data_IF_116428842791
#
_entry.id   IF_116428842791
#
_cell.length_a   1.000
_cell.length_b   1.000
_cell.length_c   1.000
_cell.angle_alpha   90.00
_cell.angle_beta   90.00
_cell.angle_gamma   90.00
#
_symmetry.space_group_name_H-M   'P 1'
#
loop_
_entity.id
_entity.type
_entity.pdbx_description
1 polymer ?
#
# COMPACT_ATOMS: atom_id res chain seq x y z
N UNK A 1 -104.69 29.38 22.39
CA UNK A 1 -103.85 28.52 23.02
C UNK A 1 -102.60 28.42 21.91
N UNK A 2 -101.69 29.39 22.35
CA UNK A 2 -100.50 29.76 22.93
C UNK A 2 -99.52 29.08 21.88
N UNK A 3 -98.47 30.36 22.18
CA UNK A 3 -96.66 29.70 21.75
C UNK A 3 -95.96 29.47 20.32
N UNK A 4 -95.27 30.34 20.01
CA UNK A 4 -94.07 30.89 19.69
C UNK A 4 -93.03 30.21 19.63
N UNK A 5 -92.23 31.05 18.58
CA UNK A 5 -91.09 30.31 17.98
C UNK A 5 -90.02 30.07 19.38
N UNK A 6 -88.73 29.16 18.75
CA UNK A 6 -87.09 29.83 18.87
C UNK A 6 -86.52 29.59 17.73
N UNK A 7 -85.90 30.29 17.21
CA UNK A 7 -84.79 29.72 16.23
C UNK A 7 -83.29 28.50 16.55
N UNK A 8 -82.76 27.92 15.41
CA UNK A 8 -82.11 27.32 15.56
C UNK A 8 -80.52 27.52 14.73
N UNK A 9 -79.72 27.59 15.67
CA UNK A 9 -78.26 28.11 15.24
C UNK A 9 -77.97 26.99 14.38
N UNK A 10 -76.95 27.30 13.09
CA UNK A 10 -76.09 26.34 12.57
C UNK A 10 -74.70 26.04 13.18
N UNK A 11 -74.41 25.09 13.38
CA UNK A 11 -73.43 24.49 13.75
C UNK A 11 -71.91 24.75 12.81
N UNK A 12 -70.54 25.42 13.21
CA UNK A 12 -69.59 25.54 12.02
C UNK A 12 -68.61 24.90 12.03
N UNK A 13 -68.81 24.35 10.47
CA UNK A 13 -67.33 23.52 9.95
C UNK A 13 -66.11 24.22 10.59
N UNK A 14 -64.87 22.75 11.15
CA UNK A 14 -64.05 23.29 11.60
C UNK A 14 -63.09 22.24 10.51
N UNK A 15 -62.72 23.27 10.06
CA UNK A 15 -61.43 22.76 9.11
C UNK A 15 -60.25 22.30 9.35
N UNK A 16 -59.43 21.52 9.75
CA UNK A 16 -58.05 21.36 10.46
C UNK A 16 -57.26 21.88 9.65
N UNK A 17 -56.46 23.11 10.07
CA UNK A 17 -55.06 23.38 9.12
C UNK A 17 -54.35 22.80 8.65
N UNK A 18 -53.80 22.46 7.55
CA UNK A 18 -53.31 21.56 6.90
C UNK A 18 -51.33 22.19 7.51
N UNK A 19 -50.60 21.56 7.90
CA UNK A 19 -49.58 21.73 8.42
C UNK A 19 -48.37 20.68 6.75
N UNK A 20 -48.49 21.78 6.43
CA UNK A 20 -47.34 21.29 5.27
C UNK A 20 -45.97 21.67 5.83
N UNK A 21 -45.65 20.68 5.89
CA UNK A 21 -44.09 20.36 4.91
C UNK A 21 -42.88 21.33 5.54
N UNK A 22 -42.22 20.54 6.76
CA UNK A 22 -40.68 20.81 6.85
C UNK A 22 -40.32 19.88 6.96
N UNK A 23 -40.03 18.81 6.14
CA UNK A 23 -39.13 17.71 6.05
C UNK A 23 -37.95 17.30 4.93
N UNK A 24 -37.43 18.19 4.04
CA UNK A 24 -36.90 17.99 2.98
C UNK A 24 -35.44 18.72 3.24
N UNK A 25 -34.73 18.73 4.25
CA UNK A 25 -33.27 19.31 3.94
C UNK A 25 -32.02 18.81 4.11
N UNK A 26 -32.09 17.24 5.34
CA UNK A 26 -31.52 16.59 5.96
C UNK A 26 -31.08 15.67 4.98
N UNK A 27 -31.64 15.22 3.54
CA UNK A 27 -30.95 14.39 3.02
C UNK A 27 -29.77 14.53 2.22
N UNK A 28 -29.92 15.94 1.45
CA UNK A 28 -28.76 16.50 0.53
C UNK A 28 -27.40 16.49 1.01
N UNK A 29 -27.28 16.35 2.45
CA UNK A 29 -26.11 16.25 3.03
C UNK A 29 -24.93 15.38 3.34
N UNK A 30 -26.02 14.28 3.11
CA UNK A 30 -25.05 13.32 3.49
C UNK A 30 -24.66 12.43 2.25
N UNK A 31 -24.78 12.34 0.93
CA UNK A 31 -24.65 12.13 -0.54
C UNK A 31 -23.68 12.64 -0.92
N UNK A 32 -22.72 13.45 -0.21
CA UNK A 32 -21.53 14.54 -1.19
C UNK A 32 -20.05 14.27 -0.13
N UNK A 33 -20.14 13.37 1.15
CA UNK A 33 -19.49 13.70 2.16
C UNK A 33 -18.78 12.30 1.76
N UNK A 34 -19.13 11.07 0.71
CA UNK A 34 -18.50 10.08 0.05
C UNK A 34 -17.60 10.44 -0.57
N UNK A 35 -17.39 11.15 -1.39
CA UNK A 35 -16.51 11.57 -2.77
C UNK A 35 -15.07 12.16 -2.31
N UNK A 36 -15.23 12.63 -0.87
CA UNK A 36 -13.62 13.14 -0.64
C UNK A 36 -12.55 12.69 -0.08
N UNK A 37 -12.75 11.23 0.40
CA UNK A 37 -12.15 9.96 1.00
C UNK A 37 -11.69 9.77 0.11
N UNK A 38 -10.65 9.70 -0.49
CA UNK A 38 -9.53 8.40 -1.24
C UNK A 38 -8.65 7.72 0.20
N UNK A 39 -9.23 6.01 0.20
CA UNK A 39 -8.97 5.61 1.54
C UNK A 39 -7.38 5.68 0.90
N UNK A 40 -6.53 5.95 1.59
CA UNK A 40 -5.41 5.43 2.34
C UNK A 40 -5.68 3.81 2.42
N UNK A 41 -6.29 3.07 2.00
CA UNK A 41 -6.32 1.81 1.81
C UNK A 41 -5.18 0.63 1.38
N UNK A 42 -4.44 0.35 2.74
CA UNK A 42 -3.32 -0.55 2.20
C UNK A 42 -4.21 -1.46 1.51
N UNK A 43 -2.77 -2.02 0.01
CA UNK A 43 -3.14 -2.78 -0.47
C UNK A 43 -2.01 -3.92 -0.72
N UNK A 44 -2.52 -4.68 -1.22
CA UNK A 44 -1.24 -5.78 -1.08
C UNK A 44 -0.85 -6.13 -2.94
N UNK A 45 0.71 -5.87 -2.82
CA UNK A 45 1.05 -6.08 -3.88
C UNK A 45 1.83 -7.58 -4.47
N UNK A 46 0.81 -8.30 -5.41
CA UNK A 46 0.99 -9.21 -5.36
C UNK A 46 1.48 -9.99 -6.94
N UNK A 47 2.36 -10.73 -7.33
CA UNK A 47 3.16 -11.04 -8.17
C UNK A 47 2.18 -12.05 -9.40
N UNK A 48 1.15 -12.73 -9.09
CA UNK A 48 -0.17 -13.92 -9.34
C UNK A 48 -0.26 -13.43 -10.44
N UNK A 49 -0.99 -12.26 -10.92
CA UNK A 49 -1.28 -11.91 -12.39
C UNK A 49 -0.37 -11.45 -13.12
N UNK A 50 0.81 -11.44 -13.25
CA UNK A 50 1.97 -11.31 -14.07
C UNK A 50 2.71 -13.18 -14.36
N UNK A 51 3.20 -12.89 -16.14
CA UNK A 51 3.30 -14.11 -16.69
C UNK A 51 4.89 -13.77 -16.14
N UNK A 52 5.07 -15.61 -16.01
CA UNK A 52 6.80 -15.94 -15.92
C UNK A 52 7.43 -15.41 -17.06
N UNK A 53 8.23 -14.72 -16.56
CA UNK A 53 9.42 -13.79 -17.47
C UNK A 53 10.73 -13.22 -16.52
N UNK A 54 11.81 -12.84 -17.71
CA UNK A 54 13.14 -13.18 -16.88
C UNK A 54 13.64 -11.38 -17.08
N UNK A 55 14.12 -10.61 -16.12
CA UNK A 55 14.57 -9.39 -16.34
C UNK A 55 16.18 -8.61 -16.21
N UNK A 56 16.51 -7.71 -17.25
CA UNK A 56 18.28 -7.88 -16.70
C UNK A 56 17.97 -6.05 -15.78
N UNK A 57 18.83 -6.41 -15.70
CA UNK A 57 19.15 -4.94 -14.65
C UNK A 57 19.19 -3.49 -15.63
N UNK A 58 18.37 -2.58 -15.01
CA UNK A 58 18.16 -1.35 -15.71
C UNK A 58 16.41 -1.68 -16.22
N UNK A 59 15.98 -2.93 -16.22
CA UNK A 59 14.68 -3.13 -16.73
C UNK A 59 13.86 -2.63 -16.09
N UNK A 60 12.34 -2.34 -16.15
CA UNK A 60 11.51 -1.99 -15.47
C UNK A 60 9.89 -2.77 -15.96
N UNK A 61 9.34 -2.99 -14.76
CA UNK A 61 7.96 -4.01 -14.48
C UNK A 61 6.84 -3.15 -14.16
N UNK A 62 5.90 -2.69 -14.97
CA UNK A 62 4.46 -2.11 -14.35
C UNK A 62 4.27 -2.90 -13.74
N UNK A 63 3.43 -2.97 -12.04
CA UNK A 63 2.53 -3.93 -11.90
C UNK A 63 1.68 -3.10 -11.03
N UNK A 64 0.30 -3.23 -11.25
CA UNK A 64 -0.68 -2.50 -10.20
C UNK A 64 -0.56 -0.77 -10.75
N UNK A 65 0.02 -0.35 -9.65
CA UNK A 65 0.53 1.07 -9.67
C UNK A 65 2.16 1.69 -9.01
N UNK A 66 2.85 0.46 -9.18
CA UNK A 66 4.02 0.54 -8.62
C UNK A 66 5.16 0.15 -10.25
N UNK A 67 6.34 0.47 -10.37
CA UNK A 67 7.24 0.59 -10.68
C UNK A 67 8.71 -0.45 -10.46
N UNK A 68 8.64 -1.69 -11.07
CA UNK A 68 9.81 -2.26 -10.25
C UNK A 68 11.15 -2.03 -11.29
N UNK A 69 12.27 -1.35 -11.00
CA UNK A 69 13.58 -1.26 -11.52
C UNK A 69 14.09 -2.42 -11.17
N UNK A 70 14.79 -3.59 -11.93
CA UNK A 70 15.86 -4.68 -11.53
C UNK A 70 17.11 -3.80 -11.38
N UNK A 71 18.05 -3.88 -10.53
CA UNK A 71 19.58 -3.69 -9.83
C UNK A 71 20.58 -4.64 -10.59
N UNK A 72 21.52 -4.46 -10.92
CA UNK A 72 22.58 -5.20 -11.27
C UNK A 72 23.62 -5.42 -9.82
N UNK A 73 23.97 -6.48 -9.76
CA UNK A 73 25.03 -6.63 -8.50
C UNK A 73 26.00 -5.26 -8.62
N UNK A 74 26.69 -5.28 -7.62
CA UNK A 74 27.89 -4.11 -7.46
C UNK A 74 28.80 -4.36 -8.11
N UNK A 75 29.34 -5.66 -8.50
CA UNK A 75 30.19 -5.47 -9.55
C UNK A 75 30.31 -5.09 -11.32
N UNK A 76 29.02 -5.63 -11.33
CA UNK A 76 28.22 -5.22 -13.08
C UNK A 76 28.02 -4.29 -12.94
N UNK A 77 27.33 -3.62 -11.87
CA UNK A 77 27.07 -2.45 -11.89
C UNK A 77 28.14 -1.44 -11.77
N UNK A 78 29.09 -1.61 -11.44
CA UNK A 78 30.65 -0.70 -11.11
C UNK A 78 30.88 -0.33 -12.76
N UNK A 79 31.31 -1.65 -13.20
CA UNK A 79 31.59 -2.07 -14.75
C UNK A 79 30.75 -1.43 -15.88
N UNK A 80 29.44 -0.84 -15.34
CA UNK A 80 28.11 -0.33 -16.17
C UNK A 80 27.69 -1.32 -17.09
N UNK A 81 27.92 -2.95 -16.69
CA UNK A 81 27.40 -3.81 -17.45
C UNK A 81 25.97 -4.42 -16.74
N UNK A 82 25.48 -5.17 -17.84
CA UNK A 82 24.12 -5.32 -17.73
C UNK A 82 24.30 -7.20 -17.13
N UNK A 83 23.19 -7.34 -16.37
CA UNK A 83 23.14 -8.78 -15.74
C UNK A 83 21.41 -9.08 -15.78
N UNK A 84 21.58 -10.89 -15.78
CA UNK A 84 19.82 -11.26 -15.97
C UNK A 84 19.88 -11.24 -14.31
N UNK A 85 18.89 -10.20 -13.59
CA UNK A 85 18.76 -10.40 -11.99
C UNK A 85 17.37 -9.75 -11.68
N UNK A 86 16.42 -10.26 -12.31
CA UNK A 86 14.93 -10.33 -12.10
C UNK A 86 13.92 -11.71 -12.81
N UNK A 87 13.57 -12.21 -11.93
CA UNK A 87 12.48 -12.90 -12.75
C UNK A 87 10.82 -13.33 -12.41
N UNK A 88 10.23 -13.43 -12.61
CA UNK A 88 8.82 -13.79 -12.03
C UNK A 88 8.41 -15.41 -12.44
N UNK A 89 8.54 -15.96 -11.41
CA UNK A 89 8.25 -17.26 -10.99
C UNK A 89 7.07 -17.61 -10.65
N UNK A 90 6.58 -19.08 -11.10
CA UNK A 90 5.68 -19.71 -11.37
C UNK A 90 5.77 -21.09 -10.09
N UNK A 91 5.28 -20.60 -8.79
CA UNK A 91 5.76 -20.82 -7.52
C UNK A 91 5.14 -22.85 -7.26
N UNK A 92 3.65 -22.74 -8.28
CA UNK A 92 3.47 -24.03 -8.45
C UNK A 92 4.20 -24.72 -9.09
N UNK A 93 5.12 -24.99 -10.06
CA UNK A 93 6.03 -25.94 -10.84
C UNK A 93 7.30 -26.00 -10.68
N UNK A 94 7.84 -26.80 -10.08
CA UNK A 94 8.85 -27.26 -9.70
C UNK A 94 10.39 -26.90 -10.52
N UNK A 95 9.58 -26.97 -12.11
CA UNK A 95 10.95 -26.27 -12.35
C UNK A 95 11.24 -25.17 -13.14
N UNK A 96 10.29 -24.49 -12.11
CA UNK A 96 10.16 -22.78 -12.71
C UNK A 96 11.76 -22.66 -12.42
N UNK A 97 12.29 -22.57 -11.20
CA UNK A 97 13.53 -22.96 -10.54
C UNK A 97 14.84 -23.91 -10.87
N UNK A 98 15.05 -24.28 -11.85
CA UNK A 98 15.76 -25.27 -12.36
C UNK A 98 17.44 -25.20 -11.79
N UNK A 99 18.03 -24.32 -11.99
CA UNK A 99 19.10 -23.77 -11.63
C UNK A 99 19.61 -22.96 -10.06
N UNK A 100 18.47 -23.04 -9.55
CA UNK A 100 18.29 -22.79 -7.84
C UNK A 100 17.73 -23.47 -6.90
N UNK A 101 17.71 -23.42 -5.80
CA UNK A 101 16.67 -24.11 -5.17
C UNK A 101 15.59 -23.22 -4.71
N UNK A 102 14.47 -22.48 -5.11
CA UNK A 102 13.26 -21.86 -4.88
C UNK A 102 12.45 -21.94 -3.91
N UNK A 103 12.13 -21.34 -3.05
CA UNK A 103 11.36 -21.24 -1.95
C UNK A 103 10.32 -22.51 -2.56
N UNK A 104 9.51 -23.47 -1.61
CA UNK A 104 8.57 -24.45 -1.64
C UNK A 104 7.25 -23.54 -1.01
N UNK A 105 5.92 -24.25 -1.43
CA UNK A 105 4.46 -23.80 -0.78
C UNK A 105 3.99 -22.67 -1.26
N UNK A 106 4.90 -22.35 -2.79
CA UNK A 106 4.41 -20.93 -3.01
C UNK A 106 3.05 -21.28 -3.99
N UNK A 107 1.69 -21.07 -4.08
CA UNK A 107 0.62 -21.48 -4.73
C UNK A 107 0.31 -20.48 -5.68
N UNK A 108 1.05 -19.38 -6.11
CA UNK A 108 1.17 -18.13 -7.36
C UNK A 108 2.46 -17.70 -7.95
N UNK A 109 2.47 -16.33 -8.27
CA UNK A 109 3.98 -16.42 -9.21
C UNK A 109 4.02 -15.04 -8.08
N UNK A 110 5.54 -14.89 -7.61
CA UNK A 110 6.37 -14.57 -7.14
C UNK A 110 7.30 -13.96 -7.99
N UNK A 111 8.04 -12.45 -7.10
CA UNK A 111 9.07 -12.21 -7.88
C UNK A 111 10.45 -12.67 -6.86
N UNK A 112 11.38 -13.03 -8.22
CA UNK A 112 13.00 -13.94 -7.81
C UNK A 112 13.78 -12.97 -7.75
N UNK A 113 14.92 -12.26 -7.00
CA UNK A 113 15.66 -11.84 -7.58
C UNK A 113 17.05 -12.93 -7.10
N UNK A 114 18.50 -12.58 -8.59
CA UNK A 114 19.51 -13.18 -8.95
C UNK A 114 20.26 -12.65 -8.97
N UNK A 115 21.66 -13.49 -9.12
CA UNK A 115 23.15 -12.67 -9.16
C UNK A 115 23.15 -11.71 -8.43
N UNK A 116 22.96 -12.10 -6.93
CA UNK A 116 23.35 -10.99 -6.06
C UNK A 116 22.71 -9.37 -6.71
N UNK A 117 21.57 -9.33 -7.18
CA UNK A 117 20.97 -8.16 -7.81
C UNK A 117 19.55 -7.64 -6.41
N UNK A 118 19.58 -6.28 -7.46
CA UNK A 118 18.24 -5.49 -6.20
C UNK A 118 17.36 -5.27 -7.03
N UNK A 119 15.93 -4.75 -6.52
CA UNK A 119 15.13 -4.20 -6.92
C UNK A 119 14.54 -3.06 -6.55
N UNK A 120 14.29 -1.94 -7.27
CA UNK A 120 13.93 -1.01 -6.60
C UNK A 120 12.37 -0.27 -6.57
N UNK A 121 11.36 -0.32 -6.24
CA UNK A 121 10.27 -0.02 -5.92
C UNK A 121 9.98 1.31 -6.37
N UNK A 122 9.08 1.99 -6.98
CA UNK A 122 8.02 3.25 -7.01
C UNK A 122 6.95 3.43 -7.36
N UNK A 123 6.30 4.39 -6.52
CA UNK A 123 5.08 4.38 -7.30
C UNK A 123 5.11 5.08 -9.07
N UNK A 124 4.61 4.81 -9.59
CA UNK A 124 4.44 4.99 -11.39
C UNK A 124 3.45 6.15 -11.07
N UNK A 125 2.76 7.19 -10.49
CA UNK A 125 2.58 8.65 -10.04
C UNK A 125 3.43 9.34 -9.23
N UNK A 126 4.70 8.70 -8.91
CA UNK A 126 6.03 9.17 -8.19
C UNK A 126 5.60 10.15 -6.82
N UNK A 127 4.67 9.43 -6.65
CA UNK A 127 4.15 9.50 -5.18
C UNK A 127 4.36 8.90 -4.33
N UNK A 128 4.53 9.18 -2.31
CA UNK A 128 5.10 8.09 -1.68
C UNK A 128 4.20 7.50 -1.10
N UNK A 129 5.10 6.46 -0.76
CA UNK A 129 4.05 4.82 0.10
C UNK A 129 4.51 4.22 1.45
N UNK A 130 4.05 3.44 2.07
CA UNK A 130 4.93 2.82 3.55
C UNK A 130 4.47 1.61 2.93
N UNK A 131 5.20 0.57 3.48
CA UNK A 131 5.43 -0.45 3.38
C UNK A 131 4.97 -0.85 4.78
N UNK A 132 4.31 -1.85 5.35
CA UNK A 132 3.72 -2.45 6.62
C UNK A 132 4.27 -3.83 6.61
N UNK A 133 4.80 -4.69 5.82
CA UNK A 133 4.92 -6.17 5.61
C UNK A 133 5.43 -6.79 4.36
N UNK A 134 5.69 -8.22 4.34
CA UNK A 134 6.08 -8.55 3.07
C UNK A 134 6.01 -10.01 3.06
N UNK A 135 6.08 -11.02 2.46
CA UNK A 135 6.48 -12.41 2.32
C UNK A 135 7.77 -12.47 1.50
N UNK A 136 8.72 -12.61 2.41
CA UNK A 136 10.48 -13.21 1.74
C UNK A 136 10.57 -14.99 1.90
N UNK A 137 11.66 -15.24 1.42
CA UNK A 137 12.39 -16.40 1.28
C UNK A 137 14.14 -16.33 0.87
N UNK A 138 14.78 -17.27 1.01
CA UNK A 138 16.02 -17.47 0.45
C UNK A 138 15.74 -18.10 -0.91
N UNK A 139 16.61 -17.83 -1.85
CA UNK A 139 16.53 -18.42 -3.01
C UNK A 139 18.00 -19.38 -2.42
N UNK A 140 18.53 -20.64 -2.50
CA UNK A 140 19.26 -21.31 -2.47
C UNK A 140 20.24 -21.30 -3.54
N UNK A 141 21.52 -20.85 -3.84
CA UNK A 141 21.97 -21.14 -5.34
C UNK A 141 22.10 -22.17 -5.73
N UNK A 142 22.35 -23.24 -4.93
CA UNK A 142 22.02 -25.03 -4.45
C UNK A 142 21.21 -25.36 -3.84
N UNK A 143 20.98 -27.30 -4.48
CA UNK A 143 20.09 -27.86 -3.28
C UNK A 143 20.93 -28.17 -2.09
N UNK A 144 20.57 -28.91 -1.31
CA UNK A 144 21.09 -29.57 -0.47
C UNK A 144 22.10 -28.82 0.67
N UNK A 145 22.13 -27.26 0.59
CA UNK A 145 22.98 -26.34 1.62
C UNK A 145 22.14 -27.11 3.13
N UNK A 146 23.54 -26.70 4.02
CA UNK A 146 22.81 -26.62 5.43
C UNK A 146 21.77 -26.00 5.72
N UNK A 147 21.22 -26.41 6.95
CA UNK A 147 20.43 -25.51 7.55
C UNK A 147 20.37 -24.80 8.70
N UNK A 148 21.14 -23.44 8.04
CA UNK A 148 22.18 -22.27 8.46
C UNK A 148 21.29 -20.94 7.96
N UNK A 149 21.50 -19.99 8.63
CA UNK A 149 21.25 -17.92 8.21
C UNK A 149 22.37 -17.91 7.60
N UNK A 150 21.72 -18.38 5.95
CA UNK A 150 23.15 -17.64 5.08
C UNK A 150 23.42 -16.16 4.68
N UNK A 151 22.63 -15.41 4.98
CA UNK A 151 22.26 -13.73 5.02
C UNK A 151 21.10 -13.03 5.54
N UNK A 152 20.93 -11.43 4.72
CA UNK A 152 20.14 -11.45 5.21
C UNK A 152 19.21 -10.48 3.79
N UNK A 153 18.30 -10.49 3.77
CA UNK A 153 17.30 -9.28 3.18
C UNK A 153 17.88 -7.45 3.29
N UNK A 154 18.42 -7.19 2.97
CA UNK A 154 18.38 -5.66 3.14
C UNK A 154 17.58 -4.91 2.41
N UNK A 155 16.90 -3.79 3.17
CA UNK A 155 15.71 -2.71 2.75
C UNK A 155 16.51 -1.73 2.34
N UNK A 156 16.30 -0.53 1.22
CA UNK A 156 16.83 0.81 2.20
C UNK A 156 15.44 1.66 1.22
N UNK A 157 15.07 1.98 1.85
CA UNK A 157 13.83 3.58 1.67
C UNK A 157 14.66 4.86 1.51
N UNK A 158 14.19 5.72 0.26
CA UNK A 158 14.84 6.88 -0.04
C UNK A 158 13.38 7.97 0.64
N UNK A 159 13.44 9.13 1.23
CA UNK A 159 12.54 9.57 1.88
C UNK A 159 12.62 10.96 0.92
N UNK A 160 11.15 11.77 0.93
CA UNK A 160 11.09 13.18 0.10
C UNK A 160 12.29 14.18 0.01
N UNK A 161 12.98 13.67 1.47
CA UNK A 161 13.86 14.83 1.50
C UNK A 161 15.60 14.69 0.79
N UNK A 162 15.34 13.22 0.06
CA UNK A 162 16.66 12.46 -0.63
C UNK A 162 17.72 11.37 0.84
N UNK A 163 16.80 11.27 2.21
CA UNK A 163 17.62 10.73 3.27
C UNK A 163 17.03 9.49 2.99
N UNK A 164 17.86 8.23 3.35
CA UNK A 164 17.79 6.77 3.04
C UNK A 164 17.72 6.30 4.58
N UNK A 165 16.79 5.37 4.75
CA UNK A 165 16.65 4.93 5.78
C UNK A 165 16.58 3.29 5.50
N UNK A 166 17.26 2.62 6.18
CA UNK A 166 17.93 1.35 6.31
C UNK A 166 17.63 0.23 6.95
N UNK A 167 17.12 -0.66 6.87
CA UNK A 167 16.70 -2.03 7.65
C UNK A 167 17.10 -3.68 7.39
N UNK A 168 17.15 -4.84 7.91
CA UNK A 168 17.48 -5.85 7.10
C UNK A 168 17.01 -6.70 8.21
N UNK A 169 16.83 -8.25 7.56
CA UNK A 169 16.10 -9.31 8.13
C UNK A 169 17.28 -10.74 7.51
N UNK A 170 17.26 -11.70 8.78
CA UNK A 170 17.91 -12.48 8.35
C UNK A 170 16.78 -13.36 7.60
N UNK A 171 17.26 -13.95 6.75
CA UNK A 171 16.85 -15.23 5.64
C UNK A 171 16.23 -16.52 6.87
N UNK A 172 14.73 -16.58 6.16
CA UNK A 172 14.22 -17.90 7.15
C UNK A 172 14.89 -19.12 6.38
N UNK A 173 14.95 -19.81 7.65
CA UNK A 173 15.74 -21.21 7.39
C UNK A 173 15.34 -22.05 6.92
N UNK A 174 15.28 -23.22 6.61
CA UNK A 174 14.92 -24.37 6.12
C UNK A 174 13.93 -24.94 7.12
N UNK A 175 12.77 -25.41 6.64
CA UNK A 175 11.76 -26.59 6.80
C UNK A 175 12.76 -28.08 6.94
N UNK A 176 11.61 -28.76 7.88
CA UNK A 176 12.40 -30.31 8.39
C UNK A 176 12.70 -30.92 7.34
N UNK A 177 12.21 -30.50 5.89
CA UNK A 177 12.29 -31.10 4.72
C UNK A 177 13.59 -30.66 3.77
N UNK A 178 14.03 -29.68 4.11
CA UNK A 178 15.60 -29.18 3.88
C UNK A 178 15.08 -28.51 2.84
N UNK A 179 14.14 -27.61 2.64
CA UNK A 179 13.46 -26.41 1.23
C UNK A 179 12.96 -25.49 2.02
N UNK A 180 13.68 -24.55 1.72
CA UNK A 180 13.53 -23.03 1.90
C UNK A 180 11.86 -22.53 1.65
N UNK A 181 11.25 -21.50 2.45
CA UNK A 181 9.52 -21.35 2.63
C UNK A 181 9.80 -19.71 2.66
N UNK A 182 8.24 -19.25 2.15
CA UNK A 182 8.19 -17.70 1.90
C UNK A 182 8.09 -17.80 4.00
N UNK A 183 8.23 -16.72 4.48
CA UNK A 183 7.81 -16.18 5.70
C UNK A 183 8.12 -14.86 5.90
N UNK A 184 6.75 -14.38 6.15
CA UNK A 184 6.05 -12.77 6.62
C UNK A 184 6.99 -12.27 7.24
N UNK A 185 7.24 -11.09 6.74
CA UNK A 185 8.34 -9.78 7.37
C UNK A 185 6.94 -8.56 7.80
N UNK A 186 7.07 -8.42 9.01
CA UNK A 186 5.81 -7.56 9.65
C UNK A 186 6.50 -6.49 10.04
N UNK A 187 6.22 -5.19 9.69
CA UNK A 187 7.44 -4.10 9.96
C UNK A 187 6.87 -2.96 11.49
N UNK A 188 6.10 -3.74 12.10
CA UNK A 188 5.53 -2.96 12.75
C UNK A 188 6.69 -2.41 13.67
N UNK A 189 5.93 -0.71 13.96
CA UNK A 189 6.65 0.16 13.97
C UNK A 189 8.40 0.51 13.46
N UNK A 190 8.67 1.31 13.29
CA UNK A 190 10.48 1.97 12.79
C UNK A 190 9.96 2.45 11.37
N UNK A 191 10.39 1.22 10.23
CA UNK A 191 10.42 0.73 9.12
C UNK A 191 9.31 1.58 8.29
N UNK A 192 7.82 0.88 8.67
CA UNK A 192 6.70 1.23 8.39
C UNK A 192 5.91 2.53 8.48
N UNK A 193 6.50 3.37 9.30
CA UNK A 193 6.35 4.61 10.04
C UNK A 193 6.93 5.84 8.83
N UNK A 194 7.21 5.40 7.76
CA UNK A 194 8.45 6.26 6.76
C UNK A 194 7.65 6.35 5.40
N UNK A 195 7.62 7.36 4.65
CA UNK A 195 6.62 7.26 3.19
C UNK A 195 7.95 7.79 2.51
N UNK A 196 8.10 6.65 1.83
CA UNK A 196 9.16 6.45 0.64
C UNK A 196 9.22 6.48 -0.56
N UNK A 197 9.81 7.31 -1.10
CA UNK A 197 9.77 7.56 -2.80
C UNK A 197 10.13 6.62 -3.49
N UNK A 198 11.19 5.92 -2.65
CA UNK A 198 11.40 4.57 -3.77
C UNK A 198 12.50 3.83 -2.42
N UNK A 199 11.79 2.58 -2.94
CA UNK A 199 12.51 1.56 -2.07
C UNK A 199 13.03 0.30 -2.55
N UNK A 200 14.33 0.20 -2.35
CA UNK A 200 15.42 -0.89 -2.66
C UNK A 200 15.73 -2.55 -1.46
N UNK A 201 15.20 -3.55 -2.62
CA UNK A 201 15.54 -4.30 -1.62
C UNK A 201 16.89 -4.91 -2.42
N UNK A 202 17.45 -5.21 -2.01
CA UNK A 202 18.94 -6.47 -1.97
C UNK A 202 18.80 -7.35 -1.37
N UNK A 203 19.81 -8.50 -1.35
CA UNK A 203 20.78 -9.17 -0.89
C UNK A 203 22.48 -9.08 -0.03
N UNK A 204 22.69 -9.62 1.29
CA UNK A 204 23.85 -9.85 1.76
C UNK A 204 23.97 -11.55 2.09
N UNK A 205 25.11 -11.75 2.21
CA UNK A 205 25.52 -13.54 2.10
C UNK A 205 26.53 -12.98 3.60
N UNK A 206 26.56 -13.71 4.93
CA UNK A 206 27.41 -13.94 5.64
C UNK A 206 28.98 -14.33 5.28
N UNK A 207 30.01 -13.83 5.54
CA UNK A 207 31.11 -13.95 5.24
C UNK A 207 31.44 -15.11 6.53
N UNK A 208 32.71 -15.37 6.83
CA UNK A 208 33.01 -16.14 7.78
C UNK A 208 33.39 -15.69 9.18
N UNK A 209 33.32 -13.88 8.94
CA UNK A 209 33.28 -13.13 10.37
C UNK A 209 31.85 -12.88 10.52
N UNK A 210 31.25 -13.56 10.14
CA UNK A 210 29.59 -12.92 10.40
C UNK A 210 29.11 -11.34 9.72
N UNK A 211 30.13 -10.85 9.12
CA UNK A 211 29.73 -9.73 8.38
C UNK A 211 28.84 -10.04 7.03
N UNK A 212 27.77 -9.74 7.06
CA UNK A 212 26.87 -9.60 5.61
C UNK A 212 27.50 -8.70 4.74
N UNK A 213 27.84 -9.19 3.24
CA UNK A 213 28.25 -8.41 2.53
C UNK A 213 27.85 -8.85 1.16
N UNK A 214 27.21 -7.83 0.21
CA UNK A 214 27.08 -7.37 -1.28
C UNK A 214 27.99 -6.48 -1.65
N UNK A 215 29.19 -5.95 -2.01
CA UNK A 215 29.30 -4.78 -2.48
C UNK A 215 30.80 -5.22 -3.55
N UNK A 216 31.26 -3.83 -3.99
CA UNK A 216 32.24 -4.08 -5.02
C UNK A 216 33.38 -4.83 -4.50
N UNK A 217 33.93 -4.41 -3.06
CA UNK A 217 35.16 -4.56 -2.53
C UNK A 217 34.49 -6.36 -2.03
N UNK A 218 33.86 -6.84 -1.87
CA UNK A 218 33.66 -8.08 -0.84
C UNK A 218 31.97 -8.32 -1.63
N UNK A 219 31.98 -8.64 -2.79
CA UNK A 219 31.00 -9.93 -3.97
C UNK A 219 30.14 -10.64 -2.82
N UNK A 220 28.28 -10.62 -3.22
CA UNK A 220 28.58 -12.11 -2.33
C UNK A 220 27.99 -13.48 -3.86
N UNK A 221 29.18 -13.34 -4.21
CA UNK A 221 29.72 -14.00 -5.77
C UNK A 221 28.08 -15.31 -6.27
N UNK A 222 27.37 -14.39 -6.64
CA UNK A 222 26.15 -15.44 -7.13
C UNK A 222 25.64 -15.77 -6.35
N UNK A 223 25.79 -15.26 -4.66
CA UNK A 223 24.52 -16.59 -3.22
C UNK A 223 23.57 -15.62 -2.75
N UNK A 224 23.30 -14.38 -2.66
CA UNK A 224 22.54 -13.40 -2.33
C UNK A 224 21.55 -13.15 -3.14
N UNK A 225 20.48 -14.61 -3.36
CA UNK A 225 19.32 -14.37 -3.87
C UNK A 225 18.26 -14.57 -3.13
N UNK A 226 17.28 -14.10 -3.43
CA UNK A 226 16.09 -14.01 -2.71
C UNK A 226 14.72 -13.95 -3.61
N UNK A 227 13.26 -14.22 -2.94
CA UNK A 227 12.34 -14.25 -3.49
C UNK A 227 11.66 -13.39 -2.41
N UNK A 228 10.17 -12.62 -3.07
CA UNK A 228 9.62 -11.50 -2.63
C UNK A 228 7.79 -11.99 -3.26
N UNK A 229 7.25 -11.60 -2.27
CA UNK A 229 5.64 -11.87 -2.47
C UNK A 229 4.88 -10.43 -1.55
N UNK A 230 3.59 -10.73 -1.65
CA UNK A 230 2.43 -10.22 -0.70
C UNK A 230 3.24 -8.48 -0.46
N UNK A 231 3.62 -7.60 -0.69
CA UNK A 231 3.66 -6.29 -0.24
C UNK A 231 2.73 -5.50 -0.16
N UNK A 232 2.72 -5.36 1.69
CA UNK A 232 1.46 -4.79 2.02
C UNK A 232 1.91 -3.56 2.12
N UNK A 233 1.33 -2.72 0.92
CA UNK A 233 2.03 -1.14 0.60
C UNK A 233 1.01 -0.17 1.13
N UNK A 234 0.82 1.24 1.51
CA UNK A 234 -0.06 1.92 1.38
C UNK A 234 0.59 3.33 0.51
N UNK A 235 -0.46 3.94 -0.51
CA UNK A 235 -0.38 5.14 -0.64
C UNK A 235 -0.47 5.89 1.13
N UNK A 236 0.12 7.26 0.73
CA UNK A 236 0.47 8.07 1.35
C UNK A 236 -0.42 9.87 0.77
N UNK A 237 -1.44 9.96 1.14
CA UNK A 237 -2.19 11.28 0.66
C UNK A 237 -0.97 12.39 0.57
N UNK A 238 -1.01 13.19 -0.30
CA UNK A 238 -0.25 14.82 -0.25
C UNK A 238 -0.65 15.55 0.90
N UNK A 239 -0.07 16.56 1.34
CA UNK A 239 -0.77 17.00 2.10
C UNK A 239 -1.59 18.33 1.98
N UNK A 240 -1.31 18.64 0.39
CA UNK A 240 -2.55 19.59 -0.12
C UNK A 240 -3.24 18.69 -0.25
N UNK A 241 -3.86 17.28 -0.28
CA UNK A 241 -4.83 16.90 -0.42
C UNK A 241 -6.02 17.13 0.86
N UNK A 242 -5.30 17.12 2.08
CA UNK A 242 -6.01 17.27 3.52
C UNK A 242 -6.11 18.90 3.68
N UNK A 243 -5.29 20.11 2.77
CA UNK A 243 -5.61 21.38 3.09
C UNK A 243 -6.89 21.49 1.60
N UNK A 244 -6.79 20.74 1.32
CA UNK A 244 -8.07 21.08 0.22
C UNK A 244 -9.49 20.42 0.54
N UNK A 245 -9.56 19.30 1.64
CA UNK A 245 -10.28 18.54 2.05
C UNK A 245 -11.03 19.46 3.34
N UNK A 246 -9.68 20.26 3.94
CA UNK A 246 -9.97 21.19 5.01
C UNK A 246 -10.88 22.89 4.42
N UNK A 247 -10.20 22.82 3.30
CA UNK A 247 -10.35 24.16 2.46
C UNK A 247 -11.71 23.74 2.11
N UNK A 248 -12.23 22.64 1.81
CA UNK A 248 -13.65 22.57 1.54
C UNK A 248 -14.72 22.57 2.60
N UNK A 249 -14.05 21.58 3.52
CA UNK A 249 -15.02 21.77 4.75
C UNK A 249 -15.03 23.14 5.43
N UNK A 250 -13.83 23.79 5.22
CA UNK A 250 -13.84 25.44 5.62
C UNK A 250 -15.09 26.25 4.95
N UNK A 251 -15.40 25.76 3.82
CA UNK A 251 -16.31 26.61 2.66
C UNK A 251 -17.60 26.56 3.00
N UNK A 252 -17.85 25.14 3.23
CA UNK A 252 -19.26 24.24 3.61
C UNK A 252 -19.81 24.76 4.97
N UNK A 253 -18.81 25.28 5.94
CA UNK A 253 -18.86 25.77 7.14
C UNK A 253 -19.20 27.34 7.18
N UNK A 254 -19.01 28.01 6.48
CA UNK A 254 -19.33 29.20 6.13
C UNK A 254 -20.33 29.33 5.36
N UNK A 255 -20.66 28.36 4.49
CA UNK A 255 -21.88 28.55 3.74
C UNK A 255 -23.24 28.23 4.72
N UNK A 256 -23.08 27.27 5.51
CA UNK A 256 -23.74 27.04 6.74
C UNK A 256 -24.28 28.05 7.78
N UNK A 257 -23.34 28.55 7.97
CA UNK A 257 -23.56 30.09 8.82
C UNK A 257 -24.33 31.02 8.44
N UNK A 258 -24.15 31.48 7.09
CA UNK A 258 -24.65 31.93 6.46
C UNK A 258 -26.24 31.99 6.61
N UNK A 259 -26.37 30.51 6.24
CA UNK A 259 -28.20 30.04 6.15
C UNK A 259 -28.90 30.41 7.92
N UNK A 260 -27.80 30.24 8.20
CA UNK A 260 -28.38 30.41 10.08
C UNK A 260 -29.26 31.71 10.64
N UNK A 261 -28.07 32.42 9.94
CA UNK A 261 -28.10 33.85 10.16
C UNK A 261 -29.75 34.43 9.96
N UNK A 262 -30.27 33.82 8.98
CA UNK A 262 -31.70 34.74 8.55
C UNK A 262 -33.22 34.10 9.49
N UNK A 263 -32.62 33.41 10.13
CA UNK A 263 -33.77 32.93 10.75
C UNK A 263 -34.30 33.76 12.26
N UNK A 264 -33.40 34.62 12.16
CA UNK A 264 -33.73 35.53 13.78
C UNK A 264 -34.36 36.38 13.74
N UNK A 265 -34.41 36.85 12.47
CA UNK A 265 -35.20 38.25 11.99
C UNK A 265 -36.71 38.36 12.12
N UNK A 266 -37.35 37.49 12.62
CA UNK A 266 -38.69 37.33 11.86
C UNK A 266 -39.51 36.96 13.62
N UNK A 267 -39.43 37.68 14.75
CA UNK A 267 -39.83 37.92 16.11
C UNK A 267 -39.70 39.13 16.88
N UNK A 268 -39.74 39.52 15.63
CA UNK A 268 -40.35 41.34 16.85
C UNK A 268 -41.17 42.45 15.69
N UNK A 269 -43.01 42.05 15.67
CA UNK A 269 -43.68 43.00 15.41
C UNK A 269 -45.18 42.29 15.99
N UNK A 270 -45.88 43.25 16.76
CA UNK A 270 -47.10 43.24 17.34
C UNK A 270 -47.12 42.84 19.00
N UNK A 271 -46.87 44.09 19.49
CA UNK A 271 -48.05 45.24 19.65
C UNK A 271 -49.27 44.55 20.59
#
# INVERSE_FOLDING_TARGET
MNRLSPARVSPAIVNPPATRGRSTVFAALATLSVLASAPSMASVLSFDTLRPDIYESGQTLNTSSYKLQFLADPTTAAGGGVSGVGAILDGSVASSCDIAACPQGASGNYLAILNDGGVNFSRADHRAFTLAGFDYSFIAPITGLPNMNWGQLQLSGTLSNGQVISTSWAFPGQGSDGNYYFQSASLLSGFSNYAFTGLTFNACIFNETGACSNSLDSPAFNQGQFALDNLSVSAVPEPSTYMLMLAGLGAIGMLARRRSGKFAAVTVQGA
#
